data_IF_564496491416
#
_entry.id   IF_564496491416
#
_cell.length_a   1.000
_cell.length_b   1.000
_cell.length_c   1.000
_cell.angle_alpha   90.00
_cell.angle_beta   90.00
_cell.angle_gamma   90.00
#
_symmetry.space_group_name_H-M   'P 1'
#
loop_
_entity.id
_entity.type
_entity.pdbx_description
1 polymer ?
#
# COMPACT_ATOMS: atom_id res chain seq x y z
N UNK A 1 -40.46 -4.12 -6.62
CA UNK A 1 -39.46 -5.61 -5.71
C UNK A 1 -37.56 -5.04 -5.93
N UNK A 2 -37.16 -5.69 -5.08
CA UNK A 2 -36.17 -5.02 -4.02
C UNK A 2 -34.43 -5.10 -5.33
N UNK A 3 -33.79 -4.09 -5.14
CA UNK A 3 -32.37 -3.75 -5.46
C UNK A 3 -31.74 -5.30 -5.36
N UNK A 4 -30.86 -5.43 -6.47
CA UNK A 4 -29.83 -6.50 -6.75
C UNK A 4 -28.49 -6.00 -7.64
N UNK A 5 -28.42 -5.33 -8.00
CA UNK A 5 -26.73 -4.92 -8.88
C UNK A 5 -25.93 -4.40 -7.67
N UNK A 6 -25.32 -5.02 -6.60
CA UNK A 6 -24.06 -4.26 -6.22
C UNK A 6 -23.18 -5.17 -6.35
N UNK A 7 -22.98 -5.41 -7.82
CA UNK A 7 -21.76 -5.84 -8.78
C UNK A 7 -20.84 -5.23 -9.05
N UNK A 8 -20.25 -4.54 -8.06
CA UNK A 8 -18.74 -4.19 -8.20
C UNK A 8 -17.90 -3.83 -6.77
N UNK A 9 -18.17 -5.81 -6.30
CA UNK A 9 -16.92 -5.84 -5.09
C UNK A 9 -15.44 -5.98 -5.99
N UNK A 10 -15.26 -4.23 -6.41
CA UNK A 10 -13.58 -4.56 -6.63
C UNK A 10 -13.18 -4.92 -5.25
N UNK A 11 -12.60 -5.84 -5.09
CA UNK A 11 -11.40 -6.22 -4.42
C UNK A 11 -11.08 -4.95 -3.46
N UNK A 12 -10.64 -5.23 -2.08
CA UNK A 12 -10.25 -4.41 -0.97
C UNK A 12 -9.13 -3.81 -1.29
N UNK A 13 -8.29 -4.01 -2.53
CA UNK A 13 -7.52 -2.85 -3.14
C UNK A 13 -8.10 -1.72 -2.61
N UNK A 14 -7.80 -1.10 -1.32
CA UNK A 14 -7.80 0.08 -0.76
C UNK A 14 -6.77 1.44 -1.92
N UNK A 15 -7.06 1.77 -2.99
CA UNK A 15 -6.71 2.95 -3.79
C UNK A 15 -5.86 3.61 -3.59
N UNK A 16 -3.85 3.24 -3.56
CA UNK A 16 -3.34 4.42 -2.75
C UNK A 16 -3.76 5.51 -3.08
N UNK A 17 -4.21 6.81 -2.49
CA UNK A 17 -3.99 7.97 -2.53
C UNK A 17 -2.73 8.65 -2.87
N UNK A 18 -2.83 9.40 -3.91
CA UNK A 18 -1.29 10.36 -3.71
C UNK A 18 -0.86 11.19 -2.01
N UNK A 19 -1.31 11.35 -1.52
CA UNK A 19 -0.87 11.64 -0.21
C UNK A 19 -0.14 10.23 0.77
N UNK A 20 -1.10 9.55 0.71
CA UNK A 20 -0.58 8.32 0.92
C UNK A 20 0.62 7.56 0.33
N UNK A 21 0.64 7.63 -1.11
CA UNK A 21 1.88 7.07 -2.15
C UNK A 21 3.01 7.89 -1.42
N UNK A 22 2.74 8.96 -1.29
CA UNK A 22 4.12 10.29 -0.77
C UNK A 22 4.62 9.80 0.30
N UNK A 23 3.63 9.72 1.02
CA UNK A 23 3.78 9.36 2.72
C UNK A 23 4.68 8.10 2.76
N UNK A 24 4.31 6.92 2.07
CA UNK A 24 5.02 5.57 1.66
C UNK A 24 6.13 5.63 1.20
N UNK A 25 6.52 6.58 0.04
CA UNK A 25 7.84 6.46 -0.44
C UNK A 25 9.24 7.32 0.64
N UNK A 26 8.42 8.57 1.17
CA UNK A 26 8.84 9.07 2.12
C UNK A 26 9.33 8.02 3.47
N UNK A 27 8.51 6.89 3.68
CA UNK A 27 8.72 5.77 4.86
C UNK A 27 9.91 5.21 4.34
N UNK A 28 9.26 4.44 3.08
CA UNK A 28 10.66 4.21 2.69
C UNK A 28 12.12 4.91 2.26
N UNK A 29 12.18 5.28 2.52
CA UNK A 29 13.74 6.04 2.67
C UNK A 29 14.04 6.40 4.12
N UNK A 30 13.44 6.31 4.67
CA UNK A 30 13.54 6.46 6.46
C UNK A 30 13.53 5.00 7.03
N UNK A 31 12.95 3.75 6.71
CA UNK A 31 12.80 2.73 7.21
C UNK A 31 13.39 1.75 6.06
N UNK A 32 14.78 1.55 5.93
CA UNK A 32 15.24 0.44 4.94
C UNK A 32 15.20 -0.87 5.10
N UNK A 33 16.23 -1.79 4.34
CA UNK A 33 16.15 -2.98 4.33
C UNK A 33 16.39 -3.65 5.85
N UNK A 34 17.25 -3.03 6.27
CA UNK A 34 17.58 -3.44 7.98
C UNK A 34 16.88 -2.98 9.21
N UNK A 35 15.97 -2.46 8.74
CA UNK A 35 14.80 -1.96 9.83
C UNK A 35 14.17 -3.06 10.43
N UNK A 36 14.28 -3.80 11.69
CA UNK A 36 13.06 -4.52 12.02
C UNK A 36 11.52 -3.89 12.20
N UNK A 37 10.78 -5.07 11.91
CA UNK A 37 8.98 -4.14 11.68
C UNK A 37 8.84 -3.29 10.57
N UNK A 38 10.03 -2.98 9.50
CA UNK A 38 9.99 -1.87 8.67
C UNK A 38 8.02 -1.73 7.62
N UNK A 39 7.47 -2.83 7.65
CA UNK A 39 6.16 -2.52 6.96
C UNK A 39 4.94 -2.50 7.83
N UNK A 40 5.21 -2.79 9.50
CA UNK A 40 4.48 -2.23 10.47
C UNK A 40 4.67 -0.95 10.95
N UNK A 41 6.26 -0.77 10.64
CA UNK A 41 6.39 1.09 10.72
C UNK A 41 6.04 1.83 9.65
N UNK A 42 6.16 1.32 8.53
CA UNK A 42 5.84 2.37 7.02
C UNK A 42 4.17 2.64 7.26
N UNK A 43 3.46 1.24 8.10
CA UNK A 43 2.12 1.35 7.79
C UNK A 43 1.46 1.96 8.69
N UNK A 44 2.33 2.09 10.19
CA UNK A 44 2.14 3.10 10.84
C UNK A 44 2.30 4.86 10.60
N UNK A 45 3.27 5.33 9.82
CA UNK A 45 3.29 5.93 8.86
C UNK A 45 2.38 6.48 7.96
N UNK A 46 1.88 5.69 7.36
CA UNK A 46 1.20 6.11 6.09
C UNK A 46 -0.42 6.55 6.79
N UNK A 47 -0.95 5.28 7.81
CA UNK A 47 -2.14 5.76 8.24
C UNK A 47 -3.24 4.69 7.56
N UNK A 48 -4.31 4.21 8.02
CA UNK A 48 -5.47 3.79 7.22
C UNK A 48 -4.93 2.67 6.51
N UNK A 49 -3.89 2.03 6.65
CA UNK A 49 -2.85 0.59 5.99
C UNK A 49 -2.30 -0.50 7.01
N UNK A 50 -2.26 -1.97 6.49
CA UNK A 50 -1.91 -2.60 7.20
C UNK A 50 -0.45 -3.02 6.35
N UNK A 51 0.50 -3.54 7.07
CA UNK A 51 1.89 -3.68 7.02
C UNK A 51 1.67 -4.72 5.59
N UNK A 52 0.76 -5.57 5.51
CA UNK A 52 0.56 -6.32 4.72
C UNK A 52 0.37 -5.46 3.23
N UNK A 53 -0.59 -5.04 3.25
CA UNK A 53 -1.43 -3.63 1.79
C UNK A 53 0.25 -2.84 2.09
N UNK A 54 0.84 -2.36 2.85
CA UNK A 54 2.45 -1.57 2.30
C UNK A 54 3.33 -2.71 1.44
N UNK A 55 3.20 -3.91 2.03
CA UNK A 55 4.42 -5.00 1.65
C UNK A 55 3.82 -5.36 -0.24
N UNK A 56 2.15 -5.34 -0.39
CA UNK A 56 2.07 -5.86 -1.26
C UNK A 56 2.09 -4.42 -2.63
N UNK A 57 1.96 -3.37 -2.07
CA UNK A 57 2.15 -2.28 -2.64
C UNK A 57 3.98 -2.11 -3.16
N UNK A 58 4.95 -1.94 -2.30
CA UNK A 58 6.12 -2.34 -2.58
C UNK A 58 6.69 -2.59 -3.63
N UNK A 59 6.07 -4.50 -3.57
CA UNK A 59 5.90 -5.61 -4.66
C UNK A 59 5.80 -4.70 -5.82
N UNK A 60 4.67 -4.23 -5.88
CA UNK A 60 3.94 -3.49 -6.89
C UNK A 60 5.16 -2.20 -7.53
N UNK A 61 5.34 -1.39 -6.70
CA UNK A 61 6.60 -0.68 -7.23
C UNK A 61 7.55 -1.03 -7.91
N UNK A 62 8.66 -2.15 -6.81
CA UNK A 62 9.90 -2.97 -6.95
C UNK A 62 9.75 -3.66 -8.58
N UNK A 63 8.65 -4.27 -9.42
CA UNK A 63 7.93 -4.58 -10.53
C UNK A 63 7.41 -3.52 -11.55
N UNK A 64 7.29 -2.31 -11.44
CA UNK A 64 7.20 -1.25 -12.20
C UNK A 64 8.65 -0.73 -12.81
N UNK A 65 9.28 -0.48 -11.29
CA UNK A 65 11.21 -0.21 -11.58
C UNK A 65 11.89 -0.95 -12.12
N UNK A 66 11.65 -2.39 -12.59
CA UNK A 66 12.45 -3.57 -13.09
C UNK A 66 12.32 -3.61 -14.48
N UNK A 67 10.82 -3.48 -14.76
CA UNK A 67 10.15 -3.25 -16.26
C UNK A 67 11.12 -2.11 -17.05
N UNK A 68 11.97 -1.57 -16.67
CA UNK A 68 12.64 -0.71 -17.25
C UNK A 68 14.09 -0.85 -18.38
#
# INVERSE_FOLDING_TARGET
MSSNFLNNSRCSSSSWTPKQNKTFEKALAKYDQDTPDRWHNVAKAVGGKSAEEVKLHYDALVRDLKDI
#
